data_IF_229986438248
#
_entry.id   IF_229986438248
#
_cell.length_a   1.000
_cell.length_b   1.000
_cell.length_c   1.000
_cell.angle_alpha   90.00
_cell.angle_beta   90.00
_cell.angle_gamma   90.00
#
_symmetry.space_group_name_H-M   'P 1'
#
loop_
_entity.id
_entity.type
_entity.pdbx_description
1 polymer ?
#
# COMPACT_ATOMS: atom_id res chain seq x y z
N UNK A 1 16.63 -42.69 18.10
CA UNK A 1 17.12 -41.29 16.97
C UNK A 1 16.44 -40.65 16.22
N UNK A 2 15.58 -39.52 16.61
CA UNK A 2 14.77 -39.29 15.38
C UNK A 2 15.44 -38.65 14.08
N UNK A 3 15.40 -39.05 13.14
CA UNK A 3 15.45 -38.83 11.90
C UNK A 3 15.41 -36.56 11.41
N UNK A 4 16.43 -35.57 11.54
CA UNK A 4 15.80 -34.70 11.48
C UNK A 4 15.43 -34.81 10.06
N UNK A 5 14.17 -34.32 9.43
CA UNK A 5 13.61 -34.17 8.44
C UNK A 5 14.53 -32.66 7.88
N UNK A 6 15.25 -32.98 6.32
CA UNK A 6 15.84 -32.27 5.73
C UNK A 6 15.32 -31.05 5.53
N UNK A 7 13.82 -30.84 4.91
CA UNK A 7 12.66 -30.00 4.53
C UNK A 7 12.49 -29.04 5.72
N UNK A 8 12.89 -28.39 6.77
CA UNK A 8 12.31 -28.12 7.47
C UNK A 8 13.63 -26.95 7.98
N UNK A 9 14.46 -26.93 7.10
CA UNK A 9 16.21 -25.83 7.24
C UNK A 9 15.86 -24.75 6.23
N UNK A 10 14.67 -25.16 5.13
CA UNK A 10 14.42 -24.14 4.45
C UNK A 10 13.90 -22.86 4.45
N UNK A 11 13.28 -22.71 5.79
CA UNK A 11 12.16 -21.15 5.52
C UNK A 11 12.15 -20.27 6.51
N UNK A 12 13.82 -20.33 7.68
CA UNK A 12 14.02 -19.65 8.34
C UNK A 12 15.80 -19.33 8.44
N UNK A 13 15.85 -18.79 7.40
CA UNK A 13 17.08 -17.95 7.30
C UNK A 13 18.04 -17.17 5.86
N UNK A 14 16.84 -16.91 5.15
CA UNK A 14 17.22 -15.78 4.40
C UNK A 14 16.35 -14.66 4.50
N UNK A 15 16.58 -13.69 5.67
CA UNK A 15 16.65 -12.57 6.11
C UNK A 15 17.25 -11.91 4.38
N UNK A 16 17.53 -12.16 3.82
CA UNK A 16 17.74 -10.88 2.76
C UNK A 16 17.65 -9.36 3.24
N UNK A 17 18.73 -8.79 4.09
CA UNK A 17 18.82 -7.60 4.16
C UNK A 17 18.38 -6.93 2.72
N UNK A 18 17.12 -6.49 2.97
CA UNK A 18 16.50 -5.79 1.76
C UNK A 18 16.83 -4.62 2.38
N UNK A 19 17.72 -3.71 1.01
CA UNK A 19 18.13 -2.07 1.97
C UNK A 19 16.69 -1.85 2.32
N UNK A 20 17.04 -0.80 3.37
CA UNK A 20 15.89 0.46 3.82
C UNK A 20 14.88 0.87 2.62
N UNK A 21 13.69 0.99 2.57
CA UNK A 21 13.39 1.67 1.55
C UNK A 21 13.61 2.99 1.50
N UNK A 22 13.76 3.54 0.12
CA UNK A 22 14.49 4.96 0.31
C UNK A 22 13.26 5.84 0.48
N UNK A 23 14.18 7.24 1.35
CA UNK A 23 13.29 8.37 1.91
C UNK A 23 12.11 8.78 0.95
N UNK A 24 11.36 9.09 1.58
CA UNK A 24 10.20 9.84 0.79
C UNK A 24 10.58 11.07 0.20
N UNK A 25 10.16 11.37 -1.16
CA UNK A 25 10.54 12.25 -2.49
C UNK A 25 10.63 13.69 -0.89
N UNK A 26 11.79 14.60 -1.81
CA UNK A 26 11.51 16.05 -1.14
C UNK A 26 10.60 16.82 -1.85
N UNK A 27 9.52 16.59 -2.75
CA UNK A 27 8.32 17.17 -3.25
C UNK A 27 7.35 16.77 -2.81
N UNK A 28 7.57 15.57 -2.28
CA UNK A 28 6.10 15.29 -1.87
C UNK A 28 5.90 15.74 -0.18
N UNK A 29 7.16 15.20 0.43
CA UNK A 29 7.21 15.73 1.99
C UNK A 29 7.13 17.85 1.87
N UNK A 30 7.57 18.12 0.96
CA UNK A 30 6.64 19.33 0.64
C UNK A 30 5.53 19.74 0.70
N UNK A 31 5.23 19.24 -0.60
CA UNK A 31 3.41 19.03 -0.58
C UNK A 31 2.47 18.91 0.76
N UNK A 32 3.31 17.12 1.22
CA UNK A 32 2.33 17.41 2.57
C UNK A 32 2.80 18.55 3.68
N UNK A 33 3.54 19.14 3.98
CA UNK A 33 3.59 20.11 4.68
C UNK A 33 2.46 21.33 4.60
N UNK A 34 2.74 21.52 3.30
CA UNK A 34 1.72 22.36 3.01
C UNK A 34 0.36 22.20 2.85
N UNK A 35 0.16 21.08 3.16
CA UNK A 35 -1.16 21.09 3.15
C UNK A 35 -1.97 20.88 4.84
N UNK A 36 -0.60 21.02 5.73
CA UNK A 36 -0.57 21.31 7.02
C UNK A 36 -0.42 19.62 7.78
N UNK A 37 0.04 18.86 7.29
CA UNK A 37 0.10 17.20 6.99
C UNK A 37 1.31 17.20 8.28
N UNK A 38 0.14 15.84 8.83
CA UNK A 38 1.16 15.81 10.33
C UNK A 38 1.40 13.92 10.05
N UNK A 39 2.87 13.82 10.38
CA UNK A 39 3.20 11.84 11.05
C UNK A 39 2.98 11.08 9.88
N UNK A 40 3.59 11.54 8.69
CA UNK A 40 3.61 10.84 7.39
C UNK A 40 4.81 9.42 8.06
N UNK A 41 3.57 8.50 7.64
CA UNK A 41 4.11 7.26 7.95
C UNK A 41 4.01 6.18 6.67
N UNK A 42 5.71 5.39 6.05
CA UNK A 42 5.00 3.91 5.30
C UNK A 42 4.47 3.08 5.37
N UNK A 43 3.24 2.89 4.62
CA UNK A 43 2.22 1.68 4.84
C UNK A 43 2.92 0.61 4.41
N UNK A 44 3.48 0.60 3.33
CA UNK A 44 4.43 -0.58 2.09
C UNK A 44 4.99 -0.08 1.12
N UNK A 45 5.80 -1.07 0.56
CA UNK A 45 6.56 -0.67 -0.45
C UNK A 45 6.56 -1.92 -1.29
N UNK A 46 5.97 -1.93 -2.41
CA UNK A 46 5.48 -3.36 -2.80
C UNK A 46 5.88 -2.70 -4.40
N UNK A 47 6.21 -4.20 -5.17
CA UNK A 47 6.10 -3.96 -6.68
C UNK A 47 4.51 -4.29 -6.98
N UNK A 48 4.56 -3.25 -8.43
CA UNK A 48 3.29 -3.62 -9.32
C UNK A 48 2.93 -4.58 -10.13
N UNK A 49 2.04 -5.37 -9.90
CA UNK A 49 1.61 -5.87 -10.65
C UNK A 49 0.47 -6.02 -11.45
N UNK A 50 0.52 -7.04 -13.14
CA UNK A 50 -0.80 -6.53 -13.87
C UNK A 50 -2.21 -6.41 -13.82
N UNK A 51 -2.74 -6.94 -12.25
CA UNK A 51 -3.48 -6.60 -11.95
C UNK A 51 -4.02 -5.05 -11.31
N UNK A 52 -2.61 -4.70 -11.22
CA UNK A 52 -2.79 -3.26 -10.02
C UNK A 52 -2.79 -2.45 -11.13
N UNK A 53 -2.54 -2.88 -12.35
CA UNK A 53 -2.39 -1.48 -13.53
C UNK A 53 -3.76 -1.78 -14.23
N UNK A 54 -4.68 -2.86 -14.20
CA UNK A 54 -5.57 -3.15 -15.43
C UNK A 54 -6.78 -2.21 -15.24
N UNK A 55 -7.25 -1.69 -16.10
CA UNK A 55 -8.40 -0.94 -16.39
C UNK A 55 -9.36 -1.87 -15.76
N UNK A 56 -9.96 -3.29 -15.66
CA UNK A 56 -10.87 -4.01 -15.67
C UNK A 56 -10.82 -4.35 -14.17
N UNK A 57 -9.70 -4.11 -13.26
CA UNK A 57 -9.30 -4.57 -12.02
C UNK A 57 -10.38 -3.27 -11.17
N UNK A 58 -9.69 -2.03 -11.60
CA UNK A 58 -9.41 -0.74 -11.22
C UNK A 58 -9.41 -0.90 -9.82
N UNK A 59 -8.39 -1.26 -9.12
CA UNK A 59 -8.27 -1.71 -8.05
C UNK A 59 -6.47 -1.80 -7.43
N UNK A 60 -5.89 -1.81 -6.63
CA UNK A 60 -4.73 -1.73 -5.81
C UNK A 60 -5.10 -2.64 -4.67
N UNK A 61 -3.75 -3.44 -4.02
CA UNK A 61 -4.08 -4.62 -3.26
C UNK A 61 -2.93 -4.32 -2.26
N UNK A 62 -3.18 -4.38 -1.22
CA UNK A 62 -2.25 -3.84 -0.18
C UNK A 62 -2.52 -4.75 0.80
N UNK A 63 -1.61 -6.02 0.67
CA UNK A 63 -1.82 -7.35 1.50
C UNK A 63 -1.45 -6.48 3.38
N UNK A 64 -2.04 -7.39 4.52
CA UNK A 64 -2.54 -5.99 5.49
C UNK A 64 -1.12 -6.83 6.49
N UNK A 65 -0.44 -8.17 6.39
CA UNK A 65 0.65 -9.21 6.75
C UNK A 65 2.20 -7.81 5.56
N UNK A 66 2.12 -7.22 4.85
CA UNK A 66 3.11 -6.32 4.34
C UNK A 66 2.94 -5.06 4.81
N UNK A 67 2.10 -4.81 5.41
CA UNK A 67 2.20 -2.98 5.80
C UNK A 67 3.29 -2.70 7.37
N UNK A 68 3.89 -1.96 7.13
CA UNK A 68 5.19 -1.67 7.81
C UNK A 68 4.93 -0.74 9.49
N UNK A 69 3.43 -0.18 9.86
CA UNK A 69 3.04 0.33 10.56
C UNK A 69 1.57 0.84 10.59
N UNK A 70 1.02 0.32 11.45
CA UNK A 70 0.02 1.40 11.85
C UNK A 70 -0.38 2.62 11.22
N UNK A 71 -1.82 2.20 10.62
CA UNK A 71 -1.98 3.85 10.08
C UNK A 71 -3.43 4.54 10.12
N UNK A 72 -4.04 3.32 10.42
CA UNK A 72 -5.81 3.54 11.05
C UNK A 72 -5.92 4.10 12.22
N UNK A 73 -6.88 4.86 12.10
CA UNK A 73 -7.45 5.21 13.69
C UNK A 73 -8.71 3.67 13.80
N UNK A 74 -8.60 3.45 15.39
CA UNK A 74 -9.17 2.78 15.51
C UNK A 74 -10.47 2.39 15.38
N UNK A 75 -11.23 3.16 15.27
CA UNK A 75 -12.94 3.31 14.44
C UNK A 75 -12.59 3.13 12.55
N UNK A 76 -11.79 3.72 12.08
CA UNK A 76 -11.35 3.58 11.01
C UNK A 76 -11.34 2.11 10.94
N UNK A 77 -10.36 1.30 11.62
CA UNK A 77 -10.33 0.23 11.22
C UNK A 77 -11.77 -0.70 11.77
N UNK A 78 -12.32 -0.08 12.93
CA UNK A 78 -13.04 -1.24 13.17
C UNK A 78 -14.36 -0.69 12.28
N UNK A 79 -14.52 0.22 10.95
CA UNK A 79 -15.29 0.53 10.13
C UNK A 79 -15.47 -0.28 8.99
N UNK A 80 -13.78 -0.68 8.80
CA UNK A 80 -12.90 -1.46 7.23
C UNK A 80 -13.76 -3.09 7.97
N UNK A 81 -13.77 -3.17 9.04
CA UNK A 81 -14.08 -4.69 9.72
C UNK A 81 -15.84 -5.13 9.47
N UNK A 82 -16.22 -3.96 9.74
CA UNK A 82 -17.78 -3.97 9.25
C UNK A 82 -17.68 -3.78 7.66
N UNK A 83 -17.26 -3.57 6.90
CA UNK A 83 -17.41 -4.14 5.40
C UNK A 83 -17.39 -2.37 5.07
N UNK A 84 -17.46 -1.36 5.84
CA UNK A 84 -17.57 0.04 5.30
C UNK A 84 -16.22 0.51 4.16
N UNK A 85 -16.38 1.81 3.82
CA UNK A 85 -15.23 2.21 2.92
C UNK A 85 -14.61 3.59 3.89
N UNK A 86 -13.62 3.34 3.78
CA UNK A 86 -13.19 5.15 3.98
C UNK A 86 -12.65 5.38 2.23
N UNK A 87 -13.65 6.97 2.38
CA UNK A 87 -13.13 7.73 1.63
C UNK A 87 -11.86 8.94 1.50
N UNK A 88 -10.92 8.54 1.29
CA UNK A 88 -9.63 9.47 1.24
C UNK A 88 -9.43 10.21 0.14
N UNK A 89 -8.59 11.44 0.63
CA UNK A 89 -7.54 12.59 -0.49
C UNK A 89 -6.38 11.30 -0.53
N UNK A 90 -5.76 11.38 -1.98
CA UNK A 90 -4.80 10.21 -2.77
C UNK A 90 -3.96 11.28 -3.30
N UNK A 91 -2.65 11.80 -2.24
CA UNK A 91 -1.82 12.47 -3.15
C UNK A 91 -1.05 11.35 -4.64
N UNK A 92 -1.05 11.38 -5.75
CA UNK A 92 -0.57 10.51 -6.82
C UNK A 92 0.83 11.21 -6.82
N UNK A 93 1.94 10.16 -7.92
CA UNK A 93 3.19 10.29 -7.99
C UNK A 93 3.18 11.63 -8.72
N UNK A 94 2.57 12.26 -9.48
CA UNK A 94 2.84 13.30 -10.00
C UNK A 94 1.87 14.77 -9.17
N UNK A 95 1.70 14.52 -8.30
CA UNK A 95 1.10 15.79 -6.93
C UNK A 95 -0.31 15.81 -6.91
N UNK A 96 -0.64 15.90 -8.17
CA UNK A 96 -2.53 15.77 -8.35
C UNK A 96 -3.06 15.14 -7.32
N UNK A 97 -3.97 15.58 -6.86
CA UNK A 97 -4.82 14.63 -6.08
C UNK A 97 -6.19 14.02 -6.45
N UNK A 98 -6.32 13.05 -6.17
CA UNK A 98 -7.42 11.98 -6.15
C UNK A 98 -8.44 11.62 -5.06
N UNK A 99 -9.63 11.03 -5.42
CA UNK A 99 -10.27 10.65 -4.53
C UNK A 99 -10.33 9.32 -4.90
N UNK A 100 -9.83 8.35 -3.63
CA UNK A 100 -10.24 6.59 -3.58
C UNK A 100 -10.85 6.65 -2.68
N UNK A 101 -11.13 4.99 -2.38
CA UNK A 101 -11.96 4.56 -1.22
C UNK A 101 -11.06 2.78 -0.67
N UNK A 102 -10.60 3.44 0.27
CA UNK A 102 -9.85 1.97 1.02
C UNK A 102 -11.52 1.22 1.49
N UNK A 103 -10.89 -0.07 1.04
CA UNK A 103 -11.97 -1.04 1.70
C UNK A 103 -10.63 -2.33 2.18
N UNK A 104 -11.44 -3.15 3.42
CA UNK A 104 -10.87 -4.52 3.81
C UNK A 104 -11.27 -5.41 2.77
N UNK A 105 -10.93 -6.15 2.29
CA UNK A 105 -11.28 -7.02 1.51
C UNK A 105 -10.88 -8.55 2.37
N UNK A 106 -11.64 -9.68 3.56
CA UNK A 106 -10.96 -10.98 3.45
C UNK A 106 -11.25 -12.24 2.65
N UNK A 107 -10.02 -12.94 2.50
CA UNK A 107 -9.57 -13.57 1.47
C UNK A 107 -9.65 -15.29 2.93
N UNK A 108 -9.84 -16.37 2.36
CA UNK A 108 -9.91 -17.60 4.00
C UNK A 108 -9.08 -17.19 4.53
N UNK A 109 -7.60 -16.91 3.87
CA UNK A 109 -6.28 -17.18 4.16
C UNK A 109 -5.55 -15.73 4.71
N UNK A 110 -6.01 -14.71 3.93
CA UNK A 110 -5.15 -13.39 4.29
C UNK A 110 -6.64 -12.46 4.09
N UNK A 111 -6.29 -11.05 4.45
CA UNK A 111 -6.77 -9.99 4.20
C UNK A 111 -5.34 -9.02 3.40
N UNK A 112 -6.73 -8.18 2.59
CA UNK A 112 -5.92 -6.93 2.15
C UNK A 112 -6.52 -6.02 2.60
N UNK A 113 -6.09 -4.89 2.71
CA UNK A 113 -6.99 -3.54 1.80
C UNK A 113 -6.87 -3.14 0.43
N UNK A 114 -7.48 -2.67 0.37
CA UNK A 114 -7.78 -2.38 -1.23
C UNK A 114 -8.61 -0.90 -1.65
N UNK A 115 -7.37 0.00 -2.25
CA UNK A 115 -7.26 1.07 -2.90
C UNK A 115 -8.51 0.87 -4.56
N UNK A 116 -9.57 1.24 -4.31
CA UNK A 116 -10.59 1.66 -5.34
C UNK A 116 -11.16 2.36 -5.82
N UNK A 117 -12.21 2.78 -6.78
CA UNK A 117 -12.93 3.96 -7.17
C UNK A 117 -12.62 4.24 -8.49
N UNK A 118 -11.13 5.38 -7.97
CA UNK A 118 -10.38 6.14 -9.20
C UNK A 118 -8.55 5.71 -9.26
N UNK A 119 -8.20 4.51 -9.06
CA UNK A 119 -7.15 4.05 -8.92
C UNK A 119 -6.74 4.06 -10.64
N UNK A 120 -7.18 3.14 -11.63
CA UNK A 120 -6.99 3.08 -12.65
C UNK A 120 -6.77 4.53 -13.57
N UNK A 121 -7.74 5.50 -12.79
CA UNK A 121 -7.26 6.72 -13.72
C UNK A 121 -5.84 7.57 -13.28
N UNK A 122 -5.28 7.31 -11.89
CA UNK A 122 -4.27 7.26 -11.60
C UNK A 122 -3.61 6.46 -12.01
N UNK A 123 -3.28 5.58 -12.52
CA UNK A 123 -2.92 4.31 -13.66
C UNK A 123 -2.35 4.95 -15.00
N UNK A 124 -3.86 5.36 -15.43
CA UNK A 124 -4.06 6.17 -16.59
C UNK A 124 -2.83 6.99 -16.74
N UNK A 125 -2.77 8.31 -15.97
CA UNK A 125 -1.99 9.45 -16.01
C UNK A 125 -0.55 9.22 -16.63
N UNK A 126 -0.04 9.50 -17.47
CA UNK A 126 1.01 9.12 -18.41
C UNK A 126 2.72 9.82 -16.79
N UNK A 127 2.14 11.03 -16.62
CA UNK A 127 2.63 11.80 -15.28
C UNK A 127 3.19 11.22 -14.13
N UNK A 128 2.17 10.05 -14.13
CA UNK A 128 2.91 8.98 -12.70
C UNK A 128 3.57 7.66 -12.80
N UNK A 129 3.70 7.60 -14.28
CA UNK A 129 4.75 6.65 -14.39
C UNK A 129 4.47 5.29 -13.67
N UNK A 130 3.34 4.36 -13.43
CA UNK A 130 2.59 3.69 -13.03
C UNK A 130 3.15 2.47 -13.83
N UNK A 131 4.14 1.98 -13.63
CA UNK A 131 4.60 0.61 -14.83
C UNK A 131 4.78 -0.41 -14.62
N UNK A 132 4.49 -1.32 -15.27
CA UNK A 132 4.89 -3.47 -14.60
C UNK A 132 6.10 -3.22 -14.13
N UNK A 133 6.22 -3.94 -12.91
CA UNK A 133 7.28 -4.28 -11.91
C UNK A 133 7.78 -2.94 -11.46
N UNK A 134 7.36 -1.93 -11.69
CA UNK A 134 8.03 -0.44 -11.01
C UNK A 134 7.12 -0.87 -9.25
N UNK A 135 8.51 -0.35 -8.80
CA UNK A 135 8.58 -0.67 -7.01
C UNK A 135 7.28 0.82 -6.56
N UNK A 136 6.51 0.99 -5.76
CA UNK A 136 5.89 2.01 -5.47
C UNK A 136 5.90 1.95 -3.44
N UNK A 137 5.99 3.35 -3.02
CA UNK A 137 5.26 3.28 -1.65
C UNK A 137 4.23 4.27 -1.45
N UNK A 138 3.54 3.42 -0.41
CA UNK A 138 2.52 4.25 0.13
C UNK A 138 2.67 5.19 1.42
N UNK A 139 2.39 5.86 1.50
CA UNK A 139 2.44 6.83 2.61
C UNK A 139 1.07 6.70 2.89
N UNK A 140 0.78 7.27 4.70
CA UNK A 140 -0.23 7.83 5.13
C UNK A 140 -0.11 9.01 6.37
N UNK A 141 -0.78 9.72 6.20
CA UNK A 141 -0.80 11.41 7.00
C UNK A 141 -2.01 11.57 7.58
N UNK A 142 -1.87 12.71 8.90
CA UNK A 142 -3.66 13.10 9.14
C UNK A 142 -3.25 14.79 8.59
N UNK A 143 -4.37 15.38 8.88
CA UNK A 143 -4.64 17.09 8.23
C UNK A 143 -5.49 17.40 9.12
#
# INVERSE_FOLDING_TARGET
>A
KPKKNIKDLGFVEMGRLEPPPPPMSQELKKHIEAMNGTDPVLVIQKKLFKTDLSARHNRLLIPILQTRKEFLTVDERRGLERGEGITLRFIEPCLDEDVLVLKKWAQKTTSNYVLIKNWYRIVNKKKNMLLLDAVVQFYAFRI
#
